data_IF_342415676856
#
_entry.id   IF_342415676856
#
_cell.length_a   1.000
_cell.length_b   1.000
_cell.length_c   1.000
_cell.angle_alpha   90.00
_cell.angle_beta   90.00
_cell.angle_gamma   90.00
#
_symmetry.space_group_name_H-M   'P 1'
#
loop_
_entity.id
_entity.type
_entity.pdbx_description
1 polymer ?
#
# COMPACT_ATOMS: atom_id res chain seq x y z
N UNK A 1 -13.87 -6.24 8.35
CA UNK A 1 -13.23 -5.10 7.37
C UNK A 1 -13.74 -3.65 8.31
N UNK A 2 -13.37 -3.62 9.81
CA UNK A 2 -13.75 -2.51 9.98
C UNK A 2 -12.45 -1.66 10.44
N UNK A 3 -11.47 -1.63 10.40
CA UNK A 3 -10.22 -0.97 10.65
C UNK A 3 -9.95 -0.03 9.06
N UNK A 4 -9.23 1.20 9.02
CA UNK A 4 -8.74 2.22 8.04
C UNK A 4 -7.55 2.78 8.73
N UNK A 5 -6.48 2.35 8.31
CA UNK A 5 -5.47 2.96 9.23
C UNK A 5 -4.51 3.62 8.11
N UNK A 6 -4.19 4.91 8.63
CA UNK A 6 -3.73 5.87 7.16
C UNK A 6 -2.08 5.57 7.50
N UNK A 7 -1.36 5.35 6.96
CA UNK A 7 0.28 4.96 6.97
C UNK A 7 0.73 6.08 6.52
N UNK A 8 0.63 6.66 4.95
CA UNK A 8 1.76 8.19 4.90
C UNK A 8 0.89 9.45 5.17
N UNK A 9 1.37 10.07 6.13
CA UNK A 9 0.80 11.55 6.53
C UNK A 9 1.47 12.47 6.35
N UNK A 10 0.86 13.55 6.21
CA UNK A 10 1.79 15.07 5.68
C UNK A 10 3.25 14.62 5.93
N UNK A 11 3.70 14.70 7.48
CA UNK A 11 4.41 15.01 8.09
C UNK A 11 5.40 13.73 8.16
N UNK A 12 5.04 12.76 7.52
CA UNK A 12 5.84 11.36 7.17
C UNK A 12 5.44 10.64 6.30
N UNK A 13 6.19 11.12 4.86
CA UNK A 13 5.81 10.06 3.57
C UNK A 13 6.38 8.84 3.82
N UNK A 14 5.43 7.77 3.04
CA UNK A 14 6.14 6.49 3.31
C UNK A 14 5.98 5.84 1.83
N UNK A 15 7.19 5.64 1.26
CA UNK A 15 7.73 4.98 0.25
C UNK A 15 8.11 3.74 0.03
N UNK A 16 7.73 2.71 -0.82
CA UNK A 16 8.53 1.57 -0.98
C UNK A 16 8.84 0.92 -2.39
N UNK A 17 9.38 0.21 -2.54
CA UNK A 17 9.74 -0.33 -3.66
C UNK A 17 8.28 -1.71 -4.17
N UNK A 18 8.05 -2.09 -5.06
CA UNK A 18 7.27 -3.49 -5.50
C UNK A 18 7.35 -4.46 -4.33
N UNK A 19 8.72 -4.95 -4.10
CA UNK A 19 9.14 -6.18 -3.75
C UNK A 19 8.53 -5.85 -1.99
N UNK A 20 8.91 -4.44 -1.63
CA UNK A 20 8.92 -4.59 -0.20
C UNK A 20 7.48 -4.10 0.17
N UNK A 21 6.19 -4.10 -0.89
CA UNK A 21 5.32 -4.03 -0.54
C UNK A 21 4.61 -4.90 0.59
N UNK A 22 3.81 -4.17 2.09
CA UNK A 22 3.50 -5.04 2.81
C UNK A 22 2.49 -5.92 2.92
N UNK A 23 2.15 -7.24 3.63
CA UNK A 23 1.13 -7.72 3.71
C UNK A 23 0.57 -7.52 4.44
N UNK A 24 -0.67 -7.33 4.71
CA UNK A 24 -1.62 -6.65 6.09
C UNK A 24 -2.48 -8.35 6.42
N UNK A 25 -2.60 -8.32 8.22
CA UNK A 25 -2.75 -9.21 8.20
C UNK A 25 -2.65 -11.08 7.93
N UNK A 26 -1.44 -11.10 7.07
CA UNK A 26 -1.29 -12.36 6.35
C UNK A 26 -1.76 -12.56 5.43
N UNK A 27 -2.20 -11.35 4.82
CA UNK A 27 -3.26 -11.76 3.41
C UNK A 27 -4.67 -11.57 3.88
N UNK A 28 -5.16 -11.27 4.59
CA UNK A 28 -6.29 -11.27 4.73
C UNK A 28 -7.06 -9.25 4.90
N UNK A 29 -5.76 -8.65 4.68
CA UNK A 29 -6.04 -7.17 4.67
C UNK A 29 -5.93 -6.84 3.25
N UNK A 30 -5.57 -5.90 2.77
CA UNK A 30 -5.17 -4.90 1.85
C UNK A 30 -4.17 -3.50 2.39
N UNK A 31 -3.51 -2.80 1.32
CA UNK A 31 -2.92 -2.19 1.34
C UNK A 31 -3.19 -1.43 0.21
N UNK A 32 -3.34 0.36 -0.19
CA UNK A 32 -3.46 0.85 -1.38
C UNK A 32 -1.87 1.92 -0.84
N UNK A 33 -1.80 1.38 -2.78
CA UNK A 33 -0.24 2.64 -3.18
C UNK A 33 -0.36 2.80 -4.25
N UNK A 34 -0.08 4.47 -3.80
CA UNK A 34 -0.05 5.46 -5.33
C UNK A 34 1.13 5.30 -6.04
N UNK A 35 1.01 4.74 -7.07
CA UNK A 35 2.13 4.45 -8.22
C UNK A 35 2.18 5.26 -9.09
N UNK A 36 3.16 5.19 -9.92
CA UNK A 36 3.41 6.07 -11.16
C UNK A 36 2.39 6.16 -12.08
N UNK A 37 1.62 4.80 -12.00
CA UNK A 37 0.39 4.71 -12.89
C UNK A 37 -1.27 4.88 -11.99
N UNK A 38 -0.92 5.40 -11.55
CA UNK A 38 -2.19 5.64 -10.26
C UNK A 38 -2.49 4.98 -9.08
N UNK A 39 -3.70 4.92 -8.73
CA UNK A 39 -3.69 4.30 -7.16
C UNK A 39 -4.09 2.97 -7.52
N UNK A 40 -3.55 1.84 -6.89
CA UNK A 40 -3.99 0.56 -7.06
C UNK A 40 -3.92 -0.01 -5.54
N UNK A 41 -4.11 -1.79 -5.46
CA UNK A 41 -4.01 -2.18 -4.63
C UNK A 41 -2.11 -2.30 -4.50
N UNK A 42 -2.23 -2.82 -3.34
CA UNK A 42 -0.71 -3.40 -2.98
C UNK A 42 -0.19 -4.74 -4.17
N UNK A 43 -1.20 -5.27 -4.19
CA UNK A 43 -1.03 -6.88 -4.50
C UNK A 43 -1.05 -6.56 -6.19
N UNK A 44 -2.10 -5.50 -7.07
CA UNK A 44 -2.23 -5.52 -8.42
C UNK A 44 -0.70 -4.56 -8.79
N UNK A 45 0.20 -3.68 -7.55
CA UNK A 45 1.42 -3.20 -7.38
C UNK A 45 2.90 -3.62 -7.40
N UNK A 46 2.67 -4.87 -6.80
CA UNK A 46 3.59 -6.23 -6.60
C UNK A 46 3.81 -6.35 -8.03
N UNK A 47 2.18 -7.67 -9.13
CA UNK A 47 2.41 -8.04 -10.07
C UNK A 47 2.55 -6.96 -11.56
N UNK A 48 2.59 -5.91 -11.20
CA UNK A 48 2.82 -4.62 -12.04
C UNK A 48 4.23 -4.62 -11.61
N UNK A 49 5.26 -4.91 -11.15
CA UNK A 49 6.26 -4.33 -10.42
C UNK A 49 6.70 -3.38 -10.22
N UNK A 50 5.16 -2.41 -9.77
CA UNK A 50 5.82 -0.84 -9.41
C UNK A 50 5.33 -0.71 -7.73
N UNK A 51 6.64 0.27 -7.42
CA UNK A 51 6.38 0.80 -6.01
C UNK A 51 5.59 2.13 -5.98
N UNK A 52 5.50 2.96 -4.84
CA UNK A 52 5.04 3.98 -4.75
C UNK A 52 4.83 4.02 -3.42
N UNK A 53 3.70 5.55 -2.92
CA UNK A 53 3.34 5.67 -1.62
C UNK A 53 2.40 5.00 -0.81
N UNK A 54 2.65 4.15 0.43
CA UNK A 54 1.64 3.17 0.88
C UNK A 54 0.76 4.36 1.50
N UNK A 55 -0.19 4.19 1.13
CA UNK A 55 -1.53 5.72 1.48
C UNK A 55 -1.94 4.95 2.79
N UNK A 56 -2.78 3.99 2.93
CA UNK A 56 -3.89 3.09 4.03
C UNK A 56 -3.31 1.78 3.93
N UNK A 57 -3.79 1.26 4.99
CA UNK A 57 -4.20 -0.40 4.90
C UNK A 57 -5.81 -0.24 5.12
N UNK A 58 -6.50 -1.51 5.14
CA UNK A 58 -7.84 -2.01 5.80
C UNK A 58 -7.71 -3.22 6.18
N UNK A 59 -8.44 -3.91 7.45
CA UNK A 59 -8.92 -5.34 7.71
C UNK A 59 -9.74 -5.12 8.46
#
# INVERSE_FOLDING_TARGET
MNEITRISKPGRRVYVGSADIPKVKNGRGLVLVSTSKGVMTGREAVKSKLGGELLLKVY
#
